data_IF_998308022487
#
_entry.id   IF_998308022487
#
_cell.length_a   1.000
_cell.length_b   1.000
_cell.length_c   1.000
_cell.angle_alpha   90.00
_cell.angle_beta   90.00
_cell.angle_gamma   90.00
#
_symmetry.space_group_name_H-M   'P 1'
#
loop_
_entity.id
_entity.type
_entity.pdbx_description
1 polymer ?
#
# COMPACT_ATOMS: atom_id res chain seq x y z
N UNK A 1 -3.15 -6.16 -10.32
CA UNK A 1 -2.34 -6.46 -11.38
C UNK A 1 -1.31 -5.69 -11.40
N UNK A 2 -1.01 -4.98 -10.77
CA UNK A 2 0.05 -3.81 -10.67
C UNK A 2 1.46 -4.49 -9.46
N UNK A 3 0.77 -5.12 -8.72
CA UNK A 3 1.72 -5.75 -7.46
C UNK A 3 1.95 -7.33 -8.12
N UNK A 4 1.39 -8.24 -8.70
CA UNK A 4 1.70 -9.33 -9.58
C UNK A 4 2.78 -9.44 -10.80
N UNK A 5 3.22 -8.17 -11.03
CA UNK A 5 3.76 -7.92 -12.32
C UNK A 5 5.25 -7.87 -11.15
N UNK A 6 5.28 -7.06 -10.22
CA UNK A 6 6.35 -6.52 -9.67
C UNK A 6 7.12 -7.27 -8.11
N UNK A 7 6.59 -8.33 -7.85
CA UNK A 7 7.55 -9.35 -7.08
C UNK A 7 6.75 -10.55 -7.37
N UNK A 8 6.09 -11.56 -7.95
CA UNK A 8 5.21 -12.77 -8.17
C UNK A 8 4.34 -12.95 -7.40
N UNK A 9 3.63 -13.91 -7.66
CA UNK A 9 2.21 -14.18 -7.64
C UNK A 9 1.01 -14.34 -5.96
N UNK A 10 2.53 -14.16 -5.30
CA UNK A 10 1.99 -14.39 -3.99
C UNK A 10 1.41 -12.86 -2.70
N UNK A 11 2.47 -12.03 -3.20
CA UNK A 11 2.72 -10.94 -2.44
C UNK A 11 1.98 -9.57 -2.59
N UNK A 12 0.60 -9.80 -3.72
CA UNK A 12 -0.25 -9.12 -3.74
C UNK A 12 -2.02 -9.43 -3.36
N UNK A 13 -2.12 -10.01 -2.17
CA UNK A 13 -3.93 -10.40 -1.98
C UNK A 13 -4.61 -8.72 -1.55
N UNK A 14 -4.83 -8.33 -2.61
CA UNK A 14 -5.70 -7.36 -2.94
C UNK A 14 -7.15 -8.00 -2.92
N UNK A 15 -8.01 -8.54 -2.31
CA UNK A 15 -9.28 -8.69 -2.60
C UNK A 15 -10.13 -7.87 -3.35
N UNK A 16 -10.98 -7.68 -4.57
CA UNK A 16 -12.14 -6.93 -4.66
C UNK A 16 -13.25 -7.31 -4.43
N UNK A 17 -14.26 -6.95 -3.51
CA UNK A 17 -15.08 -7.51 -3.08
C UNK A 17 -16.36 -7.00 -3.26
N UNK A 18 -17.32 -7.24 -4.22
CA UNK A 18 -18.50 -6.45 -4.45
C UNK A 18 -19.55 -6.51 -4.42
N UNK A 19 -19.77 -7.97 -3.33
CA UNK A 19 -21.27 -8.43 -2.92
C UNK A 19 -20.95 -8.54 -1.15
N UNK A 20 -22.00 -8.59 -0.29
CA UNK A 20 -22.10 -8.79 1.28
C UNK A 20 -21.03 -10.44 1.34
N UNK A 21 -21.65 -11.59 0.46
CA UNK A 21 -21.57 -12.67 0.72
C UNK A 21 -19.96 -13.02 0.61
N UNK A 22 -19.13 -12.14 -0.96
CA UNK A 22 -17.87 -12.12 -0.70
C UNK A 22 -16.85 -11.72 0.20
N UNK A 23 -17.68 -10.06 1.22
CA UNK A 23 -17.00 -9.51 2.23
C UNK A 23 -17.23 -11.03 3.12
N UNK A 24 -18.26 -11.23 3.44
CA UNK A 24 -18.21 -12.42 4.45
C UNK A 24 -17.15 -13.73 4.52
N UNK A 25 -17.27 -14.27 3.21
CA UNK A 25 -16.65 -15.62 3.02
C UNK A 25 -15.12 -14.58 2.99
N UNK A 26 -14.86 -13.40 3.07
CA UNK A 26 -13.53 -12.94 2.83
C UNK A 26 -13.29 -12.66 4.12
N UNK A 27 -13.75 -12.30 5.58
CA UNK A 27 -13.63 -11.97 6.76
C UNK A 27 -13.72 -13.26 7.88
N UNK A 28 -14.71 -13.94 7.13
CA UNK A 28 -14.61 -15.55 8.17
C UNK A 28 -13.09 -16.47 7.87
N UNK A 29 -12.22 -15.99 6.82
CA UNK A 29 -11.26 -17.08 7.11
C UNK A 29 -10.31 -16.17 8.42
N UNK A 30 -9.44 -17.13 8.99
CA UNK A 30 -8.93 -17.58 10.53
C UNK A 30 -7.80 -16.29 10.46
N UNK A 31 -7.33 -15.02 9.57
CA UNK A 31 -6.56 -14.41 9.89
C UNK A 31 -7.28 -13.27 9.62
N UNK A 32 -6.66 -12.16 10.50
CA UNK A 32 -7.08 -10.60 11.03
C UNK A 32 -7.11 -9.51 9.64
N UNK A 33 -8.21 -8.96 9.17
CA UNK A 33 -8.34 -8.30 7.79
C UNK A 33 -8.14 -6.43 7.97
N UNK A 34 -7.94 -6.46 7.30
CA UNK A 34 -7.95 -4.85 6.64
C UNK A 34 -9.15 -4.37 5.85
N UNK A 35 -10.24 -4.06 5.70
CA UNK A 35 -11.49 -3.93 4.80
C UNK A 35 -11.14 -1.92 4.20
N UNK A 36 -11.12 -1.54 3.15
CA UNK A 36 -10.48 0.00 2.37
C UNK A 36 -12.01 0.20 1.60
N UNK A 37 -12.24 1.01 1.49
CA UNK A 37 -13.20 2.04 0.87
C UNK A 37 -12.67 2.49 -0.18
N UNK A 38 -12.61 2.55 -1.31
CA UNK A 38 -11.55 2.58 -2.89
C UNK A 38 -11.10 3.83 -2.75
N UNK A 39 -11.94 4.80 -2.54
CA UNK A 39 -12.49 6.39 -3.17
C UNK A 39 -12.06 7.30 -1.66
N UNK A 40 -11.10 6.63 -0.53
CA UNK A 40 -10.84 7.37 0.96
C UNK A 40 -9.56 7.40 0.79
N UNK A 41 -9.04 8.59 1.43
CA UNK A 41 -7.69 8.74 1.66
C UNK A 41 -7.54 9.42 2.90
N UNK A 42 -6.48 9.34 3.85
CA UNK A 42 -5.81 9.64 5.50
C UNK A 42 -6.39 9.02 6.16
N UNK A 43 -6.25 7.24 5.93
CA UNK A 43 -6.80 6.49 6.73
C UNK A 43 -8.38 6.34 7.23
N UNK A 44 -9.30 7.32 6.43
CA UNK A 44 -10.40 7.43 6.12
C UNK A 44 -10.61 5.72 5.51
N UNK A 45 -12.15 5.39 5.77
CA UNK A 45 -12.48 4.86 5.15
C UNK A 45 -12.05 2.99 5.60
N UNK A 46 -10.89 2.93 6.63
CA UNK A 46 -10.90 1.19 6.63
C UNK A 46 -11.95 1.20 8.01
N UNK A 47 -11.25 -0.29 8.02
CA UNK A 47 -12.50 -1.07 8.51
C UNK A 47 -11.62 -2.33 9.26
N UNK A 48 -11.29 -2.02 10.53
CA UNK A 48 -10.40 -3.19 11.10
C UNK A 48 -10.94 -4.16 11.18
N UNK A 49 -10.96 -5.58 10.94
CA UNK A 49 -11.58 -6.89 10.98
C UNK A 49 -10.64 -7.74 12.07
N UNK A 50 -11.11 -8.11 13.14
CA UNK A 50 -10.33 -8.62 14.20
C UNK A 50 -11.56 -10.01 14.58
N UNK A 51 -12.55 -9.99 14.44
CA UNK A 51 -13.51 -10.85 15.02
C UNK A 51 -14.42 -11.94 14.18
N UNK A 52 -13.95 -11.43 12.65
CA UNK A 52 -15.31 -11.66 11.64
C UNK A 52 -16.36 -11.17 10.94
N UNK A 53 -17.44 -12.13 10.32
CA UNK A 53 -18.41 -11.10 9.73
C UNK A 53 -19.71 -10.96 10.93
N UNK A 54 -19.41 -9.50 11.44
CA UNK A 54 -19.98 -8.87 12.75
C UNK A 54 -21.56 -8.20 11.63
N UNK A 55 -22.77 -7.94 12.34
CA UNK A 55 -23.86 -6.53 11.83
C UNK A 55 -23.10 -5.27 11.66
N UNK A 56 -22.14 -4.76 12.49
CA UNK A 56 -21.54 -3.38 12.34
C UNK A 56 -20.58 -3.99 10.46
N UNK A 57 -20.20 -4.42 10.52
CA UNK A 57 -19.27 -4.68 9.41
C UNK A 57 -20.19 -4.68 8.18
N UNK A 58 -21.65 -5.44 8.57
CA UNK A 58 -22.29 -5.85 7.25
C UNK A 58 -23.13 -4.24 7.08
N UNK A 59 -23.35 -3.07 8.41
CA UNK A 59 -23.99 -2.05 8.01
C UNK A 59 -23.02 -1.23 7.41
N UNK A 60 -21.45 -0.91 7.97
CA UNK A 60 -20.50 -0.68 7.11
C UNK A 60 -20.31 -0.75 5.44
N UNK A 61 -19.90 -2.16 5.52
CA UNK A 61 -19.92 -2.47 4.34
C UNK A 61 -21.00 -2.66 2.82
N UNK A 62 -22.22 -2.60 3.13
CA UNK A 62 -23.31 -2.67 2.62
C UNK A 62 -22.97 -0.65 2.47
N UNK A 63 -22.61 0.15 3.32
CA UNK A 63 -22.55 1.77 3.17
C UNK A 63 -21.67 1.70 2.01
N UNK A 64 -20.65 1.35 2.18
CA UNK A 64 -19.42 1.66 0.96
C UNK A 64 -19.99 0.93 -0.41
N UNK A 65 -20.77 -0.31 -0.55
CA UNK A 65 -21.08 -0.67 -1.68
C UNK A 65 -21.95 0.05 -2.50
N UNK A 66 -23.11 0.43 -1.79
CA UNK A 66 -23.46 1.92 -2.34
C UNK A 66 -23.11 2.86 -3.21
N UNK A 67 -22.28 3.62 -2.42
CA UNK A 67 -21.60 4.55 -2.48
C UNK A 67 -20.88 4.54 -3.61
N UNK A 68 -19.68 3.18 -3.95
CA UNK A 68 -18.66 3.20 -4.23
C UNK A 68 -18.54 1.77 -5.21
N UNK A 69 -19.36 0.84 -5.23
CA UNK A 69 -19.55 -0.67 -5.55
C UNK A 69 -18.46 -1.70 -5.20
N UNK A 70 -17.73 -1.46 -4.65
CA UNK A 70 -16.77 -2.24 -4.19
C UNK A 70 -15.97 -1.94 -3.01
N UNK A 71 -15.02 -3.05 -1.87
CA UNK A 71 -13.77 -3.02 -1.37
C UNK A 71 -13.24 -3.44 -1.48
N UNK A 72 -12.48 -3.53 -0.84
CA UNK A 72 -10.85 -3.59 -1.20
C UNK A 72 -10.75 -4.48 0.22
N UNK A 73 -10.11 -5.79 0.13
CA UNK A 73 -9.69 -6.62 1.58
C UNK A 73 -8.19 -6.63 1.33
N UNK A 74 -7.58 -6.86 2.80
CA UNK A 74 -6.45 -7.01 2.96
C UNK A 74 -5.99 -7.63 3.71
N UNK A 75 -5.11 -9.13 4.23
CA UNK A 75 -4.59 -8.99 5.40
C UNK A 75 -4.12 -7.94 6.40
N UNK A 76 -4.04 -8.38 7.79
CA UNK A 76 -3.43 -7.32 8.27
C UNK A 76 -2.02 -7.57 8.51
N UNK A 77 -0.86 -7.10 8.78
CA UNK A 77 0.21 -7.67 8.40
C UNK A 77 1.17 -6.78 9.80
N UNK A 78 2.31 -7.72 10.18
CA UNK A 78 2.80 -7.35 11.40
C UNK A 78 4.05 -6.45 11.09
N UNK A 79 3.20 -5.21 10.50
CA UNK A 79 4.36 -4.00 10.36
C UNK A 79 5.14 -3.51 10.82
N UNK A 80 6.48 -3.28 10.44
CA UNK A 80 8.03 -2.83 11.13
C UNK A 80 7.80 -1.56 10.85
N UNK A 81 7.89 -0.33 9.61
CA UNK A 81 7.85 0.96 9.27
C UNK A 81 6.99 0.80 7.76
N UNK A 82 6.50 2.09 8.12
CA UNK A 82 6.18 3.20 7.08
C UNK A 82 7.32 3.71 5.58
N UNK A 83 6.91 3.53 4.41
CA UNK A 83 8.01 3.90 3.49
C UNK A 83 7.44 4.90 2.21
N UNK A 84 8.08 5.39 1.79
CA UNK A 84 7.55 6.01 0.26
C UNK A 84 8.66 5.93 -0.63
N UNK A 85 8.09 5.13 -1.87
CA UNK A 85 9.38 6.33 -2.98
C UNK A 85 8.51 7.08 -4.02
N UNK A 86 9.29 8.28 -3.93
CA UNK A 86 8.86 9.24 -4.39
C UNK A 86 9.49 9.20 -6.19
N UNK A 87 8.61 10.13 -7.25
CA UNK A 87 8.99 9.92 -8.55
C UNK A 87 8.70 11.09 -8.99
N UNK A 88 9.07 11.68 -10.08
CA UNK A 88 9.41 12.10 -10.68
C UNK A 88 8.83 11.94 -12.44
N UNK A 89 7.13 12.40 -13.12
CA UNK A 89 6.94 12.06 -14.76
C UNK A 89 7.48 13.78 -14.95
N UNK A 90 8.05 13.29 -16.56
CA UNK A 90 8.15 14.48 -17.18
C UNK A 90 7.31 14.52 -18.91
N UNK A 91 6.38 13.59 -18.05
CA UNK A 91 5.50 13.45 -19.41
C UNK A 91 5.88 11.92 -20.50
N UNK A 92 7.07 12.15 -20.59
CA UNK A 92 7.74 10.79 -21.54
C UNK A 92 8.12 9.65 -20.43
N UNK A 93 8.99 9.92 -19.79
CA UNK A 93 9.64 9.02 -19.34
C UNK A 93 9.54 9.17 -17.07
N UNK A 94 9.60 8.55 -16.75
CA UNK A 94 9.58 8.76 -14.90
C UNK A 94 11.28 8.34 -14.39
N UNK A 95 11.13 8.81 -13.35
CA UNK A 95 12.83 9.10 -12.42
C UNK A 95 12.42 9.39 -11.35
N UNK A 96 13.67 7.95 -10.62
CA UNK A 96 13.34 8.10 -9.07
C UNK A 96 13.49 9.55 -8.47
N UNK A 97 13.06 10.02 -7.54
CA UNK A 97 13.56 11.24 -6.79
C UNK A 97 13.22 11.18 -5.53
N UNK A 98 13.18 9.91 -4.73
CA UNK A 98 13.73 10.47 -3.03
C UNK A 98 12.74 9.30 -2.46
N UNK A 99 13.46 9.16 -1.32
CA UNK A 99 12.88 8.14 -0.18
C UNK A 99 12.16 8.75 1.27
N UNK A 100 10.86 8.22 1.01
CA UNK A 100 10.58 8.95 2.41
C UNK A 100 10.04 7.67 3.45
N UNK A 101 10.11 7.77 4.75
CA UNK A 101 9.94 7.60 5.93
C UNK A 101 8.56 8.14 6.99
N UNK A 102 7.78 7.60 6.92
CA UNK A 102 6.89 8.07 8.28
C UNK A 102 5.99 7.17 8.68
N UNK A 103 5.16 7.85 10.15
CA UNK A 103 4.52 7.37 11.18
C UNK A 103 3.47 7.56 10.73
N UNK A 104 2.41 6.09 11.03
CA UNK A 104 1.06 6.08 11.19
C UNK A 104 0.51 6.08 12.69
N UNK A 105 -0.42 6.20 13.01
CA UNK A 105 -0.99 6.16 14.16
C UNK A 105 -1.74 4.61 13.91
N UNK A 106 -2.27 3.92 15.11
CA UNK A 106 -2.68 2.53 14.99
C UNK A 106 -3.54 2.32 14.09
N UNK A 107 -4.78 3.45 14.40
CA UNK A 107 -5.83 3.21 13.03
C UNK A 107 -5.11 3.07 11.17
N UNK A 108 -3.73 4.00 11.26
CA UNK A 108 -3.48 3.91 9.49
C UNK A 108 -3.24 5.30 9.28
N UNK A 109 -3.69 6.30 10.70
CA UNK A 109 -4.02 8.10 9.59
C UNK A 109 -2.09 7.88 9.74
N UNK A 110 -1.89 8.99 8.97
CA UNK A 110 -0.96 9.60 8.88
C UNK A 110 -0.31 10.59 10.31
N UNK A 111 0.81 10.35 10.70
CA UNK A 111 1.26 11.31 11.86
C UNK A 111 2.45 12.08 11.61
N UNK A 112 3.50 12.13 11.02
CA UNK A 112 4.44 12.35 10.96
C UNK A 112 5.78 11.64 9.41
N UNK A 113 6.27 12.49 8.90
CA UNK A 113 7.32 12.25 8.39
C UNK A 113 8.83 12.23 9.23
N UNK A 114 9.89 11.43 8.65
CA UNK A 114 10.87 11.65 9.17
C UNK A 114 11.90 12.49 8.15
N UNK A 115 12.20 13.61 8.53
CA UNK A 115 13.07 14.25 7.65
C UNK A 115 15.07 13.87 8.40
N UNK A 116 15.37 13.23 6.62
CA UNK A 116 16.71 12.45 6.91
C UNK A 116 17.41 12.38 5.40
N UNK A 117 18.27 12.49 4.75
CA UNK A 117 18.87 12.43 3.75
C UNK A 117 18.53 11.13 3.32
N UNK A 118 18.75 10.99 1.63
CA UNK A 118 17.89 9.88 0.84
C UNK A 118 19.47 8.53 1.25
N UNK A 119 20.71 9.06 1.13
CA UNK A 119 21.54 7.97 1.42
C UNK A 119 21.21 7.18 3.01
N UNK A 120 20.61 7.88 4.18
CA UNK A 120 20.25 7.93 5.42
C UNK A 120 19.37 6.61 5.41
N UNK A 121 18.10 6.99 4.38
CA UNK A 121 16.69 6.45 4.22
C UNK A 121 17.03 4.92 4.00
N UNK A 122 17.92 5.20 2.66
CA UNK A 122 17.94 3.70 1.77
C UNK A 122 18.80 2.96 2.69
N UNK A 123 19.55 3.19 3.76
CA UNK A 123 20.69 2.59 4.84
C UNK A 123 19.54 2.09 5.36
N UNK A 124 18.89 2.73 6.10
CA UNK A 124 17.72 1.92 7.05
C UNK A 124 16.58 1.01 6.62
N UNK A 125 16.24 1.43 5.31
CA UNK A 125 15.25 0.51 4.37
C UNK A 125 16.21 -0.65 3.75
N UNK A 126 17.46 -0.59 3.65
CA UNK A 126 18.00 -1.65 3.40
C UNK A 126 18.32 -2.42 4.29
N UNK A 127 18.60 -2.35 5.86
CA UNK A 127 18.58 -2.78 6.91
C UNK A 127 17.16 -3.45 7.36
N UNK A 128 16.19 -2.85 6.86
CA UNK A 128 14.81 -3.69 7.35
C UNK A 128 14.08 -4.83 5.98
N UNK A 129 14.91 -4.29 4.55
CA UNK A 129 14.29 -5.66 3.85
C UNK A 129 15.63 -5.94 2.56
N UNK A 130 16.55 -5.46 2.81
CA UNK A 130 17.55 -6.19 1.85
C UNK A 130 17.64 -4.76 0.65
N UNK A 131 18.61 -4.93 0.19
CA UNK A 131 19.20 -3.93 -1.08
C UNK A 131 18.71 -3.98 -2.23
N UNK A 132 19.00 -5.94 -2.59
CA UNK A 132 18.34 -6.25 -3.80
C UNK A 132 17.06 -6.41 -4.08
N UNK A 133 16.14 -6.14 -2.82
CA UNK A 133 14.77 -5.98 -2.56
C UNK A 133 14.28 -4.52 -3.11
N UNK A 134 14.68 -3.91 -2.50
CA UNK A 134 14.59 -2.58 -3.06
C UNK A 134 15.03 -2.02 -4.26
N UNK A 135 16.15 -2.42 -4.71
CA UNK A 135 16.84 -2.22 -5.94
C UNK A 135 15.76 -2.43 -7.02
N UNK A 136 15.20 -4.00 -6.94
CA UNK A 136 14.55 -4.51 -8.12
C UNK A 136 12.86 -3.79 -7.78
N UNK A 137 12.39 -3.63 -6.97
CA UNK A 137 11.33 -2.81 -6.74
C UNK A 137 10.95 -1.60 -7.42
N UNK A 138 12.23 -0.66 -7.12
CA UNK A 138 12.50 0.93 -7.56
C UNK A 138 12.81 0.40 -9.09
N UNK A 139 13.43 -0.21 -9.81
CA UNK A 139 13.22 -0.67 -10.82
C UNK A 139 11.95 -1.36 -11.65
N UNK A 140 11.57 -2.12 -11.01
CA UNK A 140 10.20 -2.28 -11.53
C UNK A 140 9.12 -1.06 -11.74
N UNK A 141 9.16 -0.59 -10.47
CA UNK A 141 8.33 0.63 -10.54
C UNK A 141 8.46 1.95 -11.36
N UNK A 142 9.83 2.16 -11.50
CA UNK A 142 10.62 3.22 -13.24
C UNK A 142 9.61 2.59 -14.41
N UNK A 143 10.11 1.21 -14.47
CA UNK A 143 9.96 1.10 -15.90
C UNK A 143 7.78 1.02 -16.14
N UNK A 144 7.17 0.20 -14.97
CA UNK A 144 5.80 0.19 -14.96
C UNK A 144 5.47 1.51 -15.21
N UNK A 145 5.71 2.91 -14.05
CA UNK A 145 5.33 4.26 -14.09
C UNK A 145 5.79 5.11 -15.61
N UNK A 146 6.65 4.57 -16.27
CA UNK A 146 7.44 5.38 -17.64
C UNK A 146 6.05 4.74 -18.50
N UNK A 147 5.39 3.60 -18.53
CA UNK A 147 4.91 3.14 -19.82
C UNK A 147 3.21 3.50 -19.07
N UNK A 148 2.93 3.24 -17.75
CA UNK A 148 1.25 3.21 -17.89
C UNK A 148 0.75 4.68 -17.15
N UNK A 149 2.26 5.43 -16.37
CA UNK A 149 1.66 7.16 -15.61
C UNK A 149 2.11 7.88 -16.86
N UNK A 150 3.70 7.94 -17.43
CA UNK A 150 3.65 9.34 -17.78
C UNK A 150 3.29 9.80 -18.96
N UNK A 151 2.22 8.62 -19.83
CA UNK A 151 1.64 9.24 -21.07
C UNK A 151 0.28 10.45 -20.43
N UNK A 152 0.11 9.98 -19.16
CA UNK A 152 -1.06 10.91 -18.70
C UNK A 152 -0.85 11.62 -17.75
N UNK A 153 0.84 11.89 -16.59
CA UNK A 153 0.46 12.64 -15.71
C UNK A 153 2.02 13.11 -15.94
N UNK A 154 2.00 14.23 -15.78
CA UNK A 154 3.48 14.91 -15.67
C UNK A 154 3.24 16.10 -13.94
N UNK A 155 4.55 15.43 -13.50
CA UNK A 155 4.53 16.19 -12.17
C UNK A 155 5.32 15.01 -10.72
N UNK A 156 5.51 15.42 -9.58
CA UNK A 156 5.51 14.58 -8.94
C UNK A 156 4.21 13.47 -7.76
N UNK A 157 5.18 12.83 -7.74
CA UNK A 157 4.06 11.26 -7.20
C UNK A 157 4.86 10.48 -6.87
N UNK A 158 3.86 9.43 -5.58
CA UNK A 158 4.44 8.56 -4.57
C UNK A 158 4.13 7.54 -4.62
N UNK A 159 4.62 6.27 -4.10
CA UNK A 159 4.26 4.74 -3.98
C UNK A 159 4.67 4.87 -2.07
N UNK A 160 3.28 4.53 -1.45
CA UNK A 160 3.75 4.17 -0.05
C UNK A 160 3.72 2.62 -0.36
N UNK A 161 4.60 2.14 0.54
CA UNK A 161 5.11 0.84 0.60
C UNK A 161 5.48 0.59 2.70
N UNK A 162 5.12 -0.67 2.86
CA UNK A 162 5.52 -1.18 3.92
C UNK A 162 6.41 -2.51 4.28
N UNK A 163 7.59 -1.98 5.26
CA UNK A 163 8.04 -2.95 5.53
C UNK A 163 7.70 -4.28 7.16
N UNK A 164 7.08 -5.18 6.29
CA UNK A 164 6.49 -5.99 7.62
C UNK A 164 6.79 -7.36 7.91
N UNK A 165 6.88 -7.94 9.04
CA UNK A 165 7.31 -9.75 9.16
C UNK A 165 6.02 -10.61 8.65
N UNK A 166 6.39 -11.54 8.28
CA UNK A 166 5.81 -12.33 7.78
C UNK A 166 5.36 -13.33 9.07
N UNK A 167 4.59 -14.34 8.67
CA UNK A 167 4.18 -15.65 10.34
C UNK A 167 5.63 -16.03 10.26
N UNK A 168 6.83 -16.15 9.47
CA UNK A 168 8.03 -17.35 9.99
C UNK A 168 9.08 -16.34 10.66
N UNK A 169 8.44 -14.71 10.61
CA UNK A 169 9.71 -13.93 11.41
C UNK A 169 10.90 -13.21 10.11
N UNK A 170 10.15 -13.79 8.93
CA UNK A 170 10.89 -13.31 7.78
C UNK A 170 10.50 -11.80 7.66
N UNK A 171 11.47 -10.68 7.51
CA UNK A 171 11.25 -9.50 7.25
C UNK A 171 10.86 -9.17 5.42
N UNK A 172 9.44 -8.66 4.88
CA UNK A 172 9.43 -8.69 3.65
C UNK A 172 9.05 -7.21 3.46
N UNK A 173 9.05 -6.64 2.03
CA UNK A 173 8.63 -5.37 1.88
C UNK A 173 7.51 -5.66 0.95
N UNK A 174 6.37 -4.74 1.66
CA UNK A 174 4.86 -4.72 0.39
C UNK A 174 5.16 -3.57 0.06
N UNK A 175 5.13 -3.79 -1.86
CA UNK A 175 5.97 -2.92 -2.72
C UNK A 175 5.34 -1.59 -2.81
N UNK A 176 3.75 -1.93 -2.96
CA UNK A 176 2.85 -0.76 -3.01
C UNK A 176 1.21 -0.78 -2.12
N UNK A 177 1.55 -0.34 -1.76
CA UNK A 177 0.30 -0.01 -0.34
C UNK A 177 -0.58 0.87 -0.54
N UNK A 178 0.01 2.46 -1.25
CA UNK A 178 -0.75 3.01 -2.16
C UNK A 178 -0.48 3.95 -3.50
N UNK A 179 -0.79 4.30 -3.75
CA UNK A 179 -0.55 5.18 -5.25
C UNK A 179 -0.99 6.49 -5.42
N UNK A 180 0.28 7.83 -4.89
CA UNK A 180 -0.55 8.96 -4.55
C UNK A 180 0.00 10.07 -5.58
N UNK A 181 -0.73 10.01 -6.76
CA UNK A 181 -0.51 11.06 -8.04
C UNK A 181 -0.73 12.61 -7.45
N UNK A 182 0.35 12.76 -6.81
CA UNK A 182 0.13 14.37 -6.46
C UNK A 182 1.59 14.08 -5.68
N UNK A 183 2.10 15.60 -5.44
CA UNK A 183 3.01 15.81 -4.45
C UNK A 183 2.77 15.75 -3.10
N UNK A 184 3.47 14.73 -2.31
CA UNK A 184 3.66 14.23 -0.97
C UNK A 184 4.41 15.27 -0.34
N UNK A 185 4.42 14.68 0.73
CA UNK A 185 5.06 15.84 2.12
C UNK A 185 6.45 14.95 2.43
N UNK A 186 6.45 13.84 1.51
CA UNK A 186 8.06 12.71 1.81
C UNK A 186 9.10 13.82 1.03
#
# INVERSE_FOLDING_TARGET
EICACLVGSEMCIRDRLHTADEIRSFTEQSDRKILKAPWSGSGRGLYWNLYGYDTALAQWSNGVLQKQGMLMGEPVYDKISDWAMEFHSDGFEVKFAGYSSFLTDRHGAYKENRLASDAVLELELTHAVGLEIITAVKESLIDFFTERIAPYYTGYFGVDMMAYRDKRGNRLLHPFVELNLRMNMG
#
